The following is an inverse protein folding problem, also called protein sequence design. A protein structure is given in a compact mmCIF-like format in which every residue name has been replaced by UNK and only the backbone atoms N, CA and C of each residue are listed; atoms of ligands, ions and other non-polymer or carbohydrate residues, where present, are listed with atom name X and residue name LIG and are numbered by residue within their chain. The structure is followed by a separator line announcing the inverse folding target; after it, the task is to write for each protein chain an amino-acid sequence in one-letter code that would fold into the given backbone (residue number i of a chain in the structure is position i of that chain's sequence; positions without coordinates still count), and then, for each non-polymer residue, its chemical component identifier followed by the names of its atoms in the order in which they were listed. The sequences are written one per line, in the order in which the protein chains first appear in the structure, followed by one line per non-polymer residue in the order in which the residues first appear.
data_IF_700363906771
#
_entry.id   IF_700363906771
#
_cell.length_a   1.000
_cell.length_b   1.000
_cell.length_c   1.000
_cell.angle_alpha   90.00
_cell.angle_beta   90.00
_cell.angle_gamma   90.00
#
_symmetry.space_group_name_H-M   'P 1'
#
loop_
_entity.id
_entity.type
_entity.pdbx_description
1 polymer ?
#
# COMPACT_ATOMS: atom_id res chain seq x y z
N UNK A 1 44.81 43.14 -36.23
CA UNK A 1 43.76 41.86 -36.58
C UNK A 1 43.67 40.95 -35.15
N UNK A 2 42.84 40.47 -34.53
CA UNK A 2 42.60 39.27 -33.65
C UNK A 2 41.02 39.44 -33.03
N UNK A 3 39.93 38.90 -34.34
CA UNK A 3 38.60 39.12 -34.24
C UNK A 3 38.30 38.09 -32.68
N UNK A 4 37.86 38.66 -31.88
CA UNK A 4 37.13 38.01 -30.70
C UNK A 4 35.93 37.35 -30.41
N UNK A 5 35.58 36.42 -30.89
CA UNK A 5 34.29 35.36 -31.20
C UNK A 5 33.83 35.11 -30.18
N UNK A 6 32.71 35.62 -29.76
CA UNK A 6 31.99 35.27 -28.55
C UNK A 6 30.87 34.25 -29.23
N UNK A 7 31.41 32.76 -28.62
CA UNK A 7 30.56 31.80 -29.14
C UNK A 7 29.05 31.76 -27.63
N UNK A 8 28.25 32.13 -28.42
CA UNK A 8 26.66 32.00 -27.30
C UNK A 8 26.76 30.52 -27.29
N UNK A 9 26.60 30.05 -26.38
CA UNK A 9 25.84 28.43 -25.81
C UNK A 9 24.16 29.07 -25.82
N UNK A 10 23.81 28.19 -27.17
CA UNK A 10 22.21 28.40 -27.57
C UNK A 10 22.08 26.66 -26.73
N UNK A 11 21.54 27.44 -24.97
CA UNK A 11 21.13 25.93 -24.54
C UNK A 11 19.47 25.77 -25.71
N UNK A 12 19.66 24.67 -26.10
CA UNK A 12 18.44 24.18 -26.64
C UNK A 12 17.71 23.66 -25.84
N UNK A 13 16.74 24.24 -25.39
CA UNK A 13 15.48 24.13 -24.77
C UNK A 13 14.48 23.07 -25.41
N UNK A 14 14.92 21.73 -25.09
CA UNK A 14 13.98 20.62 -25.18
C UNK A 14 13.05 20.52 -24.57
N UNK A 15 11.94 21.28 -25.08
CA UNK A 15 10.62 20.57 -24.54
C UNK A 15 10.22 19.39 -24.48
N UNK A 16 10.49 18.31 -22.80
CA UNK A 16 10.07 17.24 -22.92
C UNK A 16 8.04 17.28 -23.11
N UNK A 17 7.94 16.80 -24.15
CA UNK A 17 6.99 16.39 -24.16
C UNK A 17 6.61 16.35 -22.97
N UNK A 18 5.37 16.36 -22.31
CA UNK A 18 4.88 15.88 -20.82
C UNK A 18 4.56 14.12 -21.36
N UNK A 19 5.47 13.02 -21.53
CA UNK A 19 4.91 11.50 -21.67
C UNK A 19 4.33 11.48 -20.14
N UNK A 20 3.34 10.96 -20.48
CA UNK A 20 2.50 10.02 -18.92
C UNK A 20 3.41 9.97 -18.38
N UNK A 21 3.82 10.51 -17.03
CA UNK A 21 4.69 9.77 -15.77
C UNK A 21 4.33 8.45 -15.55
N UNK A 22 4.41 7.20 -15.73
CA UNK A 22 3.44 5.89 -15.00
C UNK A 22 4.48 6.10 -13.89
N UNK A 23 3.27 5.34 -12.80
CA UNK A 23 4.01 5.46 -11.55
C UNK A 23 5.33 4.33 -10.96
N UNK A 24 6.10 4.63 -10.38
CA UNK A 24 6.88 4.07 -10.39
C UNK A 24 6.55 2.77 -9.27
N UNK A 25 7.30 1.29 -10.08
CA UNK A 25 6.51 0.16 -9.20
C UNK A 25 6.92 0.33 -6.98
N UNK A 26 6.04 0.43 -6.53
CA UNK A 26 6.58 0.12 -5.04
C UNK A 26 6.49 -1.54 -4.84
N UNK A 27 7.29 -1.94 -4.36
CA UNK A 27 7.06 -3.47 -3.73
C UNK A 27 8.76 -3.57 -2.78
N UNK A 28 8.46 -4.85 -2.00
CA UNK A 28 9.43 -4.72 -1.47
C UNK A 28 9.27 -6.61 -0.91
N UNK A 29 10.42 -6.35 0.44
CA UNK A 29 10.77 -7.22 1.44
C UNK A 29 11.02 -6.62 2.80
N UNK A 30 10.60 -7.21 3.88
CA UNK A 30 10.25 -7.02 4.75
C UNK A 30 10.66 -8.88 5.49
N UNK A 31 11.17 -8.96 6.74
CA UNK A 31 11.98 -9.66 7.99
C UNK A 31 12.24 -8.99 9.30
N UNK A 32 12.36 -10.49 9.40
CA UNK A 32 12.16 -10.54 11.34
C UNK A 32 13.87 -10.16 11.60
N UNK A 33 14.73 -9.01 12.29
CA UNK A 33 16.19 -9.09 12.65
C UNK A 33 16.56 -10.09 12.64
N UNK A 34 17.52 -10.37 12.12
CA UNK A 34 18.51 -12.26 11.57
C UNK A 34 17.63 -13.30 10.92
N UNK A 35 16.42 -13.11 10.69
CA UNK A 35 15.60 -14.22 9.44
C UNK A 35 16.93 -14.91 8.63
N UNK A 36 16.97 -15.82 8.26
CA UNK A 36 16.03 -16.90 9.17
C UNK A 36 16.47 -17.36 10.22
N UNK A 37 17.46 -17.03 10.86
CA UNK A 37 17.77 -17.50 12.48
C UNK A 37 16.95 -16.96 12.99
N UNK A 38 17.11 -17.34 14.39
CA UNK A 38 16.27 -16.99 15.25
C UNK A 38 16.35 -15.20 15.61
N UNK A 39 15.07 -14.89 15.94
CA UNK A 39 15.29 -13.48 16.48
C UNK A 39 15.75 -13.16 18.23
N UNK A 40 15.90 -12.12 18.34
CA UNK A 40 16.72 -11.96 19.47
C UNK A 40 15.11 -11.14 20.35
N UNK A 41 15.26 -11.48 21.67
CA UNK A 41 14.38 -10.42 22.42
C UNK A 41 15.10 -9.40 22.55
N UNK A 42 14.01 -8.16 22.97
CA UNK A 42 13.96 -6.89 22.95
C UNK A 42 14.28 -6.35 21.79
N UNK A 43 13.66 -6.57 20.55
CA UNK A 43 13.45 -6.07 19.14
C UNK A 43 12.80 -4.97 19.19
N UNK A 44 12.04 -3.88 18.43
CA UNK A 44 11.51 -3.18 18.60
C UNK A 44 11.97 -3.00 16.33
N UNK A 45 11.16 -2.62 15.98
CA UNK A 45 11.46 -2.36 14.36
C UNK A 45 10.16 -2.32 14.17
N UNK A 46 10.13 -1.49 13.16
CA UNK A 46 8.88 -0.19 12.61
C UNK A 46 9.15 0.11 11.08
N UNK A 47 8.23 -0.14 9.80
CA UNK A 47 8.82 0.56 8.63
C UNK A 47 6.97 0.69 8.38
N UNK A 48 7.41 2.33 7.74
CA UNK A 48 5.92 2.61 7.42
C UNK A 48 6.55 2.69 5.63
N UNK A 49 5.37 2.21 4.91
CA UNK A 49 5.17 1.61 3.78
C UNK A 49 4.21 2.80 2.97
N UNK A 50 4.62 3.41 1.98
CA UNK A 50 3.36 4.21 1.18
C UNK A 50 3.41 4.01 -0.22
N UNK A 51 2.46 3.57 -0.97
CA UNK A 51 2.33 3.48 -2.07
C UNK A 51 1.86 4.96 -2.64
N UNK A 52 1.53 5.09 -3.89
CA UNK A 52 1.59 6.84 -4.69
C UNK A 52 -0.28 6.50 -4.62
N UNK A 53 -0.93 7.90 -4.56
CA UNK A 53 -2.05 8.34 -4.57
C UNK A 53 -2.46 7.39 -5.84
N UNK A 54 -3.82 6.86 -5.00
CA UNK A 54 -5.11 6.19 -5.94
C UNK A 54 -4.65 4.28 -6.10
N UNK A 55 -3.18 4.25 -5.44
CA UNK A 55 -2.41 2.59 -5.13
C UNK A 55 -2.92 2.73 -3.87
N UNK A 56 -3.19 1.33 -3.32
CA UNK A 56 -3.12 0.19 -2.13
C UNK A 56 -2.01 -0.72 -1.45
N UNK A 57 -1.77 -0.70 -0.40
CA UNK A 57 -0.51 -1.95 -0.56
C UNK A 57 -1.32 -3.27 0.34
N UNK A 58 -0.48 -4.11 -0.74
CA UNK A 58 -0.75 -5.50 -0.35
C UNK A 58 0.32 -6.19 0.29
N UNK A 59 0.11 -6.63 1.63
CA UNK A 59 1.02 -7.86 1.73
C UNK A 59 0.45 -9.37 2.26
N UNK A 60 1.71 -9.93 2.34
CA UNK A 60 1.41 -11.54 2.27
C UNK A 60 2.39 -11.70 3.35
N UNK A 61 2.74 -13.01 3.77
CA UNK A 61 3.69 -13.84 4.69
C UNK A 61 4.21 -14.66 4.01
N UNK A 62 5.38 -14.94 3.90
CA UNK A 62 6.18 -15.98 3.33
C UNK A 62 6.29 -17.37 4.67
N UNK A 63 6.44 -16.44 5.43
CA UNK A 63 7.00 -17.61 6.62
C UNK A 63 6.59 -16.68 8.23
N UNK A 64 6.33 -17.45 8.81
CA UNK A 64 5.96 -16.84 10.11
C UNK A 64 5.82 -17.87 11.41
N UNK A 65 6.29 -17.64 12.46
CA UNK A 65 6.60 -18.08 13.79
C UNK A 65 7.47 -17.48 14.94
N UNK A 66 6.17 -17.31 15.17
CA UNK A 66 6.50 -16.22 16.51
C UNK A 66 6.29 -16.57 17.75
N UNK A 67 6.44 -16.33 19.27
CA UNK A 67 6.28 -16.72 20.45
C UNK A 67 4.80 -16.36 20.28
N UNK A 68 4.04 -17.71 20.83
CA UNK A 68 2.49 -17.58 21.50
C UNK A 68 1.77 -16.91 22.83
N UNK A 69 1.15 -15.87 22.17
CA UNK A 69 0.72 -15.18 24.18
C UNK A 69 -0.71 -14.90 24.24
N UNK A 70 -1.40 -14.34 24.82
CA UNK A 70 -2.83 -14.07 25.03
C UNK A 70 -3.24 -12.68 24.20
N UNK A 71 -3.53 -12.81 23.17
CA UNK A 71 -3.84 -11.70 22.36
C UNK A 71 -2.35 -10.73 22.11
N UNK A 72 -1.50 -11.64 21.75
CA UNK A 72 -0.24 -11.44 21.45
C UNK A 72 0.55 -10.51 22.08
N UNK A 73 0.28 -10.38 23.31
CA UNK A 73 0.80 -9.24 24.68
C UNK A 73 2.42 -9.43 24.54
N UNK A 74 3.37 -10.53 24.47
CA UNK A 74 4.52 -10.69 24.03
C UNK A 74 5.21 -10.35 22.88
N UNK A 75 5.44 -10.77 22.09
CA UNK A 75 5.90 -10.69 20.86
C UNK A 75 4.60 -10.75 19.35
N UNK A 76 4.72 -9.57 18.65
CA UNK A 76 3.67 -9.38 17.82
C UNK A 76 4.59 -8.77 16.71
N UNK A 77 3.94 -9.36 15.75
CA UNK A 77 3.40 -8.41 13.97
C UNK A 77 2.03 -7.73 14.03
N UNK A 78 2.68 -6.05 14.38
CA UNK A 78 1.29 -5.13 14.17
C UNK A 78 0.72 -4.83 12.84
N UNK A 79 -0.29 -4.88 12.43
CA UNK A 79 -0.52 -4.12 10.62
C UNK A 79 -1.05 -3.08 11.22
N UNK A 80 -0.67 -1.92 10.93
CA UNK A 80 -2.02 -0.55 11.19
C UNK A 80 -1.81 0.21 9.69
N UNK A 81 -3.15 0.81 9.31
CA UNK A 81 -3.56 1.46 8.88
C UNK A 81 -4.38 3.27 8.61
N UNK A 82 -3.14 4.08 9.02
CA UNK A 82 -3.70 4.89 9.85
C UNK A 82 -3.87 4.98 11.36
N UNK A 83 -5.14 5.38 11.71
CA UNK A 83 -5.71 5.06 13.20
C UNK A 83 -6.04 3.70 13.38
N UNK A 84 -6.53 2.74 12.14
CA UNK A 84 -7.16 1.14 12.46
C UNK A 84 -5.24 0.34 12.30
N UNK A 85 -6.14 -0.58 13.39
CA UNK A 85 -4.98 -2.00 13.33
C UNK A 85 -5.66 -3.23 12.56
N UNK A 86 -4.98 -3.10 11.79
CA UNK A 86 -5.51 -4.38 10.89
C UNK A 86 -5.49 -5.90 11.29
N UNK A 87 -4.24 -5.76 11.95
CA UNK A 87 -3.93 -7.48 12.65
C UNK A 87 -2.95 -6.97 13.22
N UNK A 88 -3.34 -7.87 14.30
CA UNK A 88 -2.42 -8.39 15.60
C UNK A 88 -1.67 -9.80 15.41
N UNK A 89 -0.62 -9.74 15.31
CA UNK A 89 -0.28 -11.27 14.72
C UNK A 89 1.02 -12.34 15.75
N UNK A 90 0.82 -13.15 15.85
CA UNK A 90 1.82 -13.69 16.75
C UNK A 90 1.57 -15.53 16.19
N UNK A 91 1.97 -16.56 17.15
CA UNK A 91 2.47 -18.06 17.17
C UNK A 91 2.73 -18.29 15.82
N UNK A 92 2.56 -19.20 15.15
CA UNK A 92 2.52 -20.31 14.12
C UNK A 92 0.93 -20.47 13.73
N UNK A 93 0.22 -20.98 14.25
CA UNK A 93 -1.08 -21.65 13.99
C UNK A 93 -2.13 -20.19 14.50
N UNK A 94 -3.08 -19.63 13.62
CA UNK A 94 -4.15 -19.19 14.40
C UNK A 94 -5.05 -19.65 15.72
N UNK A 95 -5.65 -19.38 16.71
CA UNK A 95 -6.47 -20.01 17.64
C UNK A 95 -7.38 -19.11 18.01
N UNK A 96 -8.39 -19.64 19.05
CA UNK A 96 -9.20 -18.30 19.28
C UNK A 96 -9.50 -17.26 20.03
N UNK A 97 -8.17 -17.20 20.32
CA UNK A 97 -8.14 -15.52 20.81
C UNK A 97 -6.84 -14.87 20.03
N UNK A 98 -6.28 -15.76 19.33
CA UNK A 98 -4.77 -14.76 18.61
C UNK A 98 -4.73 -15.27 17.18
N UNK A 99 -4.34 -14.70 16.72
CA UNK A 99 -3.89 -14.94 14.89
C UNK A 99 -2.55 -14.71 14.44
N UNK A 100 -2.42 -15.99 13.19
CA UNK A 100 -1.25 -15.77 12.62
C UNK A 100 -1.46 -15.83 11.05
N UNK A 101 -1.19 -14.87 10.26
CA UNK A 101 -1.11 -14.77 9.07
C UNK A 101 -1.49 -15.80 7.99
N UNK A 102 -0.85 -16.97 8.16
CA UNK A 102 -1.15 -18.19 7.41
C UNK A 102 -1.50 -17.67 5.65
N UNK A 103 -2.15 -17.67 5.20
CA UNK A 103 -2.33 -17.26 3.32
C UNK A 103 -3.26 -16.59 3.33
N UNK A 104 -3.37 -15.54 4.62
CA UNK A 104 -4.20 -14.56 3.95
C UNK A 104 -3.20 -13.21 3.36
N UNK A 105 -4.23 -12.41 2.83
CA UNK A 105 -3.67 -11.13 2.36
C UNK A 105 -4.13 -9.99 2.66
N UNK A 106 -3.10 -9.42 3.44
CA UNK A 106 -3.63 -7.62 4.57
C UNK A 106 -3.26 -6.62 3.21
N UNK A 107 -4.45 -5.95 2.94
CA UNK A 107 -4.60 -4.79 2.01
C UNK A 107 -4.47 -3.85 2.95
N UNK A 108 -3.72 -2.53 3.33
CA UNK A 108 -4.46 -1.05 3.43
C UNK A 108 -5.32 -0.35 2.89
N UNK A 109 -5.76 0.45 3.85
CA UNK A 109 -6.87 1.22 3.93
C UNK A 109 -6.16 2.38 3.77
N UNK A 110 -6.17 2.67 2.20
CA UNK A 110 -5.53 4.16 1.94
C UNK A 110 -4.32 3.69 1.33
N UNK A 111 -3.04 4.92 0.99
CA UNK A 111 -1.97 4.45 0.68
C UNK A 111 -0.53 3.92 1.26
N UNK A 112 -1.06 4.01 2.52
CA UNK A 112 -0.25 3.95 3.64
C UNK A 112 -0.47 2.24 4.11
N UNK A 113 1.18 1.74 4.70
CA UNK A 113 0.78 0.70 5.76
C UNK A 113 1.68 0.86 6.80
N UNK A 114 1.63 0.94 8.06
CA UNK A 114 2.49 0.40 8.96
C UNK A 114 2.72 -0.89 9.55
N UNK A 115 4.04 -1.17 9.59
CA UNK A 115 4.33 -2.64 9.89
C UNK A 115 5.04 -2.49 11.46
N UNK A 116 5.07 -3.33 12.39
CA UNK A 116 5.77 -3.15 13.55
C UNK A 116 5.69 -4.35 14.12
N UNK A 117 7.43 -4.96 14.37
CA UNK A 117 7.69 -5.91 14.93
C UNK A 117 8.38 -5.66 16.24
N UNK A 118 7.67 -6.51 17.56
CA UNK A 118 7.92 -6.46 18.89
C UNK A 118 8.06 -7.76 19.03
N UNK A 119 9.40 -8.03 20.02
CA UNK A 119 9.81 -8.29 21.09
C UNK A 119 9.88 -8.73 22.54
N UNK A 120 9.32 -9.22 23.10
CA UNK A 120 9.62 -9.41 24.39
C UNK A 120 10.78 -9.33 25.41
N UNK A 121 11.14 -9.72 26.65
CA UNK A 121 12.03 -10.13 27.26
C UNK A 121 12.77 -11.65 27.00
N UNK A 122 11.99 -12.29 26.58
CA UNK A 122 12.53 -13.70 27.01
C UNK A 122 11.91 -14.93 25.45
N UNK A 123 12.42 -15.38 24.91
CA UNK A 123 12.16 -16.61 24.19
C UNK A 123 11.99 -17.41 24.81
N UNK A 124 10.79 -18.88 24.89
CA UNK A 124 11.17 -19.96 25.80
C UNK A 124 11.36 -20.95 24.39
N UNK A 125 11.38 -20.76 23.01
CA UNK A 125 11.85 -21.43 21.95
C UNK A 125 12.24 -20.90 21.28
N UNK A 126 13.54 -21.44 20.28
CA UNK A 126 13.88 -20.50 19.48
C UNK A 126 13.10 -20.14 18.17
N UNK A 127 12.65 -19.15 18.37
CA UNK A 127 11.27 -18.17 17.13
C UNK A 127 12.02 -18.26 15.96
N UNK A 128 12.00 -18.42 14.40
CA UNK A 128 12.71 -17.72 13.29
C UNK A 128 12.44 -16.54 13.43
N UNK A 129 10.89 -16.04 13.61
CA UNK A 129 10.40 -14.87 13.13
C UNK A 129 9.10 -14.57 12.01
N UNK A 130 9.71 -13.72 10.91
CA UNK A 130 8.98 -13.62 9.66
C UNK A 130 9.54 -13.56 8.90
N UNK A 131 9.22 -13.59 7.37
CA UNK A 131 9.55 -13.48 6.36
C UNK A 131 8.19 -12.52 5.57
N UNK A 132 7.69 -11.37 4.98
CA UNK A 132 6.99 -10.68 4.46
C UNK A 132 6.88 -10.02 2.87
N UNK A 133 6.65 -9.77 2.34
CA UNK A 133 6.38 -9.13 0.69
C UNK A 133 5.36 -8.57 0.67
N UNK A 134 5.82 -7.63 -0.17
CA UNK A 134 4.39 -6.12 -0.11
C UNK A 134 4.65 -5.87 -1.34
N UNK A 135 3.29 -5.25 -2.19
CA UNK A 135 3.28 -4.40 -3.37
C UNK A 135 2.29 -3.59 -3.43
N UNK A 136 2.74 -2.43 -4.07
CA UNK A 136 1.52 -1.92 -4.34
C UNK A 136 0.51 -2.58 -5.15
N UNK A 137 -0.83 -2.34 -5.26
CA UNK A 137 -1.99 -2.31 -6.86
C UNK A 137 -2.89 -1.08 -6.70
N UNK A 138 -3.08 -0.51 -7.92
CA UNK A 138 -4.17 -0.04 -8.04
C UNK A 138 -5.44 -0.21 -7.63
N UNK A 139 -6.03 0.79 -6.70
CA UNK A 139 -7.51 0.56 -6.11
C UNK A 139 -8.36 0.76 -7.76
N UNK A 140 -8.95 -0.42 -7.89
CA UNK A 140 -10.59 -0.52 -8.56
C UNK A 140 -11.63 0.49 -8.33
N UNK A 141 -12.11 1.75 -8.08
CA UNK A 141 -12.83 2.44 -7.31
C UNK A 141 -13.94 2.56 -7.70
N UNK A 142 -14.30 1.87 -8.94
CA UNK A 142 -15.71 0.99 -9.77
C UNK A 142 -15.88 -0.19 -9.22
N UNK A 143 -14.92 -1.08 -7.94
CA UNK A 143 -15.04 -2.41 -7.72
C UNK A 143 -15.59 -1.85 -6.31
N UNK A 144 -14.56 -1.33 -5.84
CA UNK A 144 -14.57 -1.17 -4.43
C UNK A 144 -15.68 -0.54 -3.63
N UNK A 145 -16.91 -0.98 -3.29
CA UNK A 145 -17.91 -0.13 -2.44
C UNK A 145 -17.06 0.12 -1.02
N UNK A 146 -17.10 1.88 -1.39
CA UNK A 146 -16.40 2.66 -0.38
C UNK A 146 -18.28 2.87 0.33
N UNK A 147 -18.72 2.25 1.23
CA UNK A 147 -19.73 2.39 2.13
C UNK A 147 -21.11 2.59 1.46
N UNK A 148 -21.29 1.79 0.74
CA UNK A 148 -22.72 1.97 -0.28
C UNK A 148 -22.92 2.75 -1.36
N UNK A 149 -22.21 3.37 -1.53
CA UNK A 149 -22.13 4.50 -2.74
C UNK A 149 -21.13 4.22 -4.36
N UNK A 150 -21.66 4.12 -5.31
CA UNK A 150 -20.85 3.85 -6.44
C UNK A 150 -20.80 5.21 -6.76
N UNK A 151 -19.42 5.18 -7.42
CA UNK A 151 -18.87 6.40 -7.20
C UNK A 151 -19.23 7.69 -8.53
N UNK A 152 -19.92 6.27 -8.87
CA UNK A 152 -20.90 7.41 -10.59
C UNK A 152 -21.98 7.11 -10.67
N UNK A 153 -22.49 7.93 -11.48
CA UNK A 153 -24.30 8.27 -11.81
C UNK A 153 -24.46 6.91 -12.67
N UNK A 154 -23.38 7.03 -14.01
CA UNK A 154 -23.92 6.25 -14.78
C UNK A 154 -22.65 5.14 -14.98
N UNK A 155 -21.85 5.58 -16.05
CA UNK A 155 -20.09 4.34 -16.40
C UNK A 155 -18.89 5.16 -15.26
N UNK A 156 -18.46 4.31 -14.73
CA UNK A 156 -17.19 4.22 -13.97
C UNK A 156 -16.38 3.62 -14.92
N UNK A 157 -14.98 4.35 -15.20
CA UNK A 157 -13.92 3.87 -15.52
C UNK A 157 -12.79 4.27 -14.80
N UNK A 158 -11.91 2.72 -14.72
CA UNK A 158 -10.80 2.55 -13.42
C UNK A 158 -9.89 2.70 -14.62
N UNK A 159 -8.68 3.27 -13.85
CA UNK A 159 -7.77 3.23 -14.83
C UNK A 159 -6.27 3.19 -13.33
N UNK A 160 -5.34 2.87 -14.30
CA UNK A 160 -3.96 2.83 -13.17
C UNK A 160 -3.77 4.15 -12.41
N UNK A 161 -3.74 4.24 -11.20
CA UNK A 161 -3.98 5.73 -9.53
C UNK A 161 -5.65 6.45 -10.04
N UNK A 162 -6.30 5.84 -10.19
CA UNK A 162 -7.91 6.63 -10.43
C UNK A 162 -8.81 5.91 -11.32
N UNK A 163 -9.92 6.87 -11.23
CA UNK A 163 -10.62 6.21 -12.02
C UNK A 163 -11.74 7.97 -12.48
N UNK A 164 -12.95 7.80 -13.79
CA UNK A 164 -13.16 8.92 -14.09
C UNK A 164 -14.77 8.58 -14.15
N UNK A 165 -15.76 9.17 -13.86
CA UNK A 165 -17.52 9.02 -14.53
C UNK A 165 -17.71 9.00 -16.07
N UNK A 166 -18.56 8.93 -16.76
CA UNK A 166 -19.11 9.34 -18.15
C UNK A 166 -20.09 8.54 -17.99
N UNK A 167 -21.41 9.46 -18.92
CA UNK A 167 -22.50 9.75 -18.85
C UNK A 167 -23.11 8.91 -20.14
N UNK A 168 -24.38 7.92 -20.34
CA UNK A 168 -25.32 7.96 -21.33
C UNK A 168 -25.57 8.97 -22.87
N UNK A 169 -25.29 8.33 -23.93
CA UNK A 169 -26.19 9.54 -24.55
C UNK A 169 -27.48 10.27 -24.18
N UNK A 170 -27.12 11.56 -24.87
CA UNK A 170 -28.18 12.75 -23.87
C UNK A 170 -27.97 13.22 -22.95
N UNK A 171 -27.14 12.73 -21.94
CA UNK A 171 -26.41 13.22 -20.67
C UNK A 171 -25.34 14.28 -20.63
N UNK A 172 -24.92 14.89 -20.13
CA UNK A 172 -23.86 15.77 -19.92
C UNK A 172 -23.13 15.17 -18.26
N UNK A 173 -21.77 15.24 -18.56
CA UNK A 173 -21.11 15.28 -17.00
C UNK A 173 -21.46 16.10 -16.15
N UNK A 174 -21.89 16.33 -15.12
CA UNK A 174 -21.65 17.77 -14.19
C UNK A 174 -20.59 18.24 -13.84
N UNK A 175 -20.58 19.30 -13.43
CA UNK A 175 -19.30 20.00 -13.10
C UNK A 175 -18.72 19.16 -11.63
N UNK A 176 -19.19 18.45 -11.09
CA UNK A 176 -18.83 17.69 -10.05
C UNK A 176 -18.04 15.96 -9.97
N UNK A 177 -17.68 15.80 -11.39
CA UNK A 177 -17.23 14.93 -12.34
C UNK A 177 -17.88 13.47 -12.02
N UNK A 178 -18.98 13.44 -10.97
CA UNK A 178 -19.92 12.31 -10.71
C UNK A 178 -21.01 11.77 -11.06
N UNK A 179 -21.96 13.26 -11.48
CA UNK A 179 -23.42 13.18 -11.79
C UNK A 179 -23.45 13.35 -13.19
N UNK A 180 -24.35 12.44 -13.55
CA UNK A 180 -25.11 12.60 -15.24
C UNK A 180 -26.27 13.52 -15.13
N UNK A 181 -26.18 14.92 -15.90
CA UNK A 181 -27.85 15.42 -15.84
C UNK A 181 -27.89 15.75 -17.59
N UNK A 182 -29.49 15.61 -17.93
CA UNK A 182 -30.00 15.68 -19.00
C UNK A 182 -29.09 16.83 -19.53
N UNK A 183 -29.14 16.77 -21.02
CA UNK A 183 -28.62 18.10 -21.69
C UNK A 183 -30.06 18.93 -22.17
N UNK A 184 -30.17 20.00 -21.50
CA UNK A 184 -31.26 20.93 -21.69
C UNK A 184 -31.03 21.88 -23.13
N UNK A 185 -31.96 21.54 -24.10
CA UNK A 185 -31.58 22.28 -25.57
C UNK A 185 -31.52 23.39 -24.83
#
# INVERSE_FOLDING_TARGET
MRLLIFLGLLWSLVATLLGSKWPEPVFGRLASPGFPEKYADHQDRSWTLTAPPGYRLRLYFTHFDLELSYRCEYDFVKLSSGTKVLATLCGQESTDTEQAPGNDTFYSLGPSLKVTFHSDYSNEKPFTGFEAFYAAEDVDECRVSLGDSVPCDHYCHNYLGGYYCSCRAGYVLHQNKHTCSEQSL
#
